data_IF_802914549010
#
_entry.id   IF_802914549010
#
_cell.length_a   1.000
_cell.length_b   1.000
_cell.length_c   1.000
_cell.angle_alpha   90.00
_cell.angle_beta   90.00
_cell.angle_gamma   90.00
#
_symmetry.space_group_name_H-M   'P 1'
#
loop_
_entity.id
_entity.type
_entity.pdbx_description
1 polymer ?
#
# COMPACT_ATOMS: atom_id res chain seq x y z
N UNK A 1 -42.05 79.55 -12.05
CA UNK A 1 -41.00 79.36 -13.29
C UNK A 1 -40.52 78.22 -13.38
N UNK A 2 -41.37 77.30 -14.27
CA UNK A 2 -40.82 77.06 -15.38
C UNK A 2 -39.51 76.01 -15.42
N UNK A 3 -39.33 75.12 -16.30
CA UNK A 3 -40.60 74.28 -17.69
C UNK A 3 -40.20 72.81 -17.22
N UNK A 4 -41.18 71.89 -17.29
CA UNK A 4 -41.28 70.92 -18.68
C UNK A 4 -39.83 70.55 -19.13
N UNK A 5 -39.74 68.63 -19.34
CA UNK A 5 -39.68 68.38 -20.84
C UNK A 5 -39.54 66.97 -20.22
N UNK A 6 -40.82 66.12 -20.61
CA UNK A 6 -40.56 65.10 -20.93
C UNK A 6 -39.35 63.83 -21.74
N UNK A 7 -39.62 63.33 -21.67
CA UNK A 7 -39.07 62.13 -23.02
C UNK A 7 -39.03 60.71 -21.96
N UNK A 8 -39.69 59.74 -22.65
CA UNK A 8 -40.00 58.05 -22.39
C UNK A 8 -38.70 57.38 -23.22
N UNK A 9 -38.61 56.40 -22.53
CA UNK A 9 -37.73 55.30 -22.56
C UNK A 9 -37.60 53.84 -22.20
N UNK A 10 -38.79 52.60 -22.22
CA UNK A 10 -38.59 51.70 -21.63
C UNK A 10 -37.44 50.93 -22.24
N UNK A 11 -36.87 50.02 -21.16
CA UNK A 11 -36.34 48.77 -21.37
C UNK A 11 -36.14 47.95 -20.74
N UNK A 12 -37.15 46.66 -20.57
CA UNK A 12 -37.17 45.55 -19.81
C UNK A 12 -35.33 44.98 -19.74
N UNK A 13 -34.69 44.94 -18.89
CA UNK A 13 -33.97 44.02 -18.19
C UNK A 13 -33.88 43.07 -17.60
N UNK A 14 -34.34 41.76 -18.24
CA UNK A 14 -34.58 40.40 -17.11
C UNK A 14 -33.25 40.41 -16.93
N UNK A 15 -33.35 40.19 -15.02
CA UNK A 15 -32.32 39.99 -14.76
C UNK A 15 -32.24 38.43 -14.59
N UNK A 16 -31.57 37.51 -15.32
CA UNK A 16 -31.10 36.44 -15.16
C UNK A 16 -30.08 36.47 -13.95
N UNK A 17 -30.81 35.54 -13.02
CA UNK A 17 -30.27 34.50 -12.08
C UNK A 17 -29.45 34.05 -12.79
N UNK A 18 -28.17 34.03 -12.52
CA UNK A 18 -27.61 33.05 -12.20
C UNK A 18 -26.96 31.57 -11.77
N UNK A 19 -27.77 30.68 -11.49
CA UNK A 19 -27.44 29.85 -10.88
C UNK A 19 -26.06 29.21 -11.23
N UNK A 20 -25.41 29.50 -9.72
CA UNK A 20 -24.02 28.83 -10.05
C UNK A 20 -24.39 27.46 -9.39
N UNK A 21 -23.99 26.39 -11.04
CA UNK A 21 -23.55 24.96 -11.09
C UNK A 21 -22.83 24.47 -10.00
N UNK A 22 -23.03 24.25 -8.80
CA UNK A 22 -21.70 23.19 -7.75
C UNK A 22 -21.39 22.30 -9.09
N UNK A 23 -20.42 21.94 -9.89
CA UNK A 23 -19.76 21.64 -10.74
C UNK A 23 -19.01 20.44 -10.02
N UNK A 24 -19.90 19.29 -9.48
CA UNK A 24 -19.62 17.94 -9.73
C UNK A 24 -18.43 17.49 -10.34
N UNK A 25 -17.04 17.70 -10.34
CA UNK A 25 -16.07 16.96 -11.11
C UNK A 25 -16.23 15.66 -11.49
N UNK A 26 -16.75 15.16 -12.31
CA UNK A 26 -16.93 13.80 -13.29
C UNK A 26 -16.24 13.89 -13.87
N UNK A 27 -14.72 12.75 -13.48
CA UNK A 27 -13.46 13.01 -14.47
C UNK A 27 -14.06 12.53 -15.64
N UNK A 28 -13.40 13.17 -16.79
CA UNK A 28 -14.15 13.19 -18.26
C UNK A 28 -13.85 11.05 -18.96
N UNK A 29 -15.07 10.35 -19.65
CA UNK A 29 -14.61 9.08 -19.46
C UNK A 29 -13.38 8.49 -20.17
N UNK A 30 -12.86 8.98 -20.64
CA UNK A 30 -11.53 8.59 -20.96
C UNK A 30 -10.24 8.58 -19.96
N UNK A 31 -10.48 9.56 -19.60
CA UNK A 31 -9.45 9.25 -18.27
C UNK A 31 -9.47 8.16 -17.37
N UNK A 32 -10.84 7.70 -16.87
CA UNK A 32 -11.76 6.73 -16.41
C UNK A 32 -11.14 5.45 -17.30
N UNK A 33 -11.43 5.06 -18.26
CA UNK A 33 -10.85 4.39 -18.98
C UNK A 33 -9.60 4.02 -19.39
N UNK A 34 -8.66 4.92 -19.54
CA UNK A 34 -7.22 4.63 -19.37
C UNK A 34 -6.73 4.14 -17.64
N UNK A 35 -7.49 4.40 -16.48
CA UNK A 35 -7.02 4.00 -15.57
C UNK A 35 -7.48 2.71 -15.45
N UNK A 36 -8.31 2.27 -15.53
CA UNK A 36 -9.00 1.13 -15.64
C UNK A 36 -8.28 0.25 -16.43
N UNK A 37 -7.94 0.33 -17.54
CA UNK A 37 -7.18 -0.69 -18.11
C UNK A 37 -5.63 -0.58 -17.41
N UNK A 38 -4.91 0.44 -17.08
CA UNK A 38 -3.62 0.02 -16.31
C UNK A 38 -3.85 -0.07 -15.05
N UNK A 39 -4.97 -0.34 -14.50
CA UNK A 39 -5.11 -1.29 -13.42
C UNK A 39 -5.78 -2.73 -13.70
N UNK A 40 -6.14 -2.90 -14.60
CA UNK A 40 -6.57 -3.95 -15.41
C UNK A 40 -5.10 -4.72 -16.11
N UNK A 41 -3.74 -4.45 -16.11
CA UNK A 41 -2.68 -4.87 -16.84
C UNK A 41 -1.46 -5.11 -15.35
N UNK A 42 -1.93 -4.36 -14.54
CA UNK A 42 -1.21 -4.20 -13.25
C UNK A 42 -1.68 -5.46 -12.39
N UNK A 43 -2.82 -6.25 -12.65
CA UNK A 43 -3.26 -6.95 -11.88
C UNK A 43 -3.12 -8.23 -13.08
N UNK A 44 -2.83 -8.51 -14.23
CA UNK A 44 -2.71 -9.71 -14.53
C UNK A 44 -1.38 -9.87 -14.50
N UNK A 45 -0.65 -8.50 -14.73
CA UNK A 45 1.34 -8.68 -14.84
C UNK A 45 1.08 -9.74 -13.27
N UNK A 46 0.46 -9.50 -12.55
CA UNK A 46 0.60 -10.06 -11.12
C UNK A 46 0.29 -11.17 -10.97
N UNK A 47 -0.79 -11.67 -11.85
CA UNK A 47 -1.33 -13.54 -11.08
C UNK A 47 -0.25 -14.17 -12.31
N UNK A 48 0.30 -13.66 -13.05
CA UNK A 48 0.62 -14.13 -14.30
C UNK A 48 2.53 -14.43 -14.32
N UNK A 49 2.95 -13.01 -13.46
CA UNK A 49 4.20 -13.58 -12.52
C UNK A 49 4.30 -13.88 -11.69
N UNK A 50 3.51 -14.31 -10.69
CA UNK A 50 3.07 -15.02 -9.47
C UNK A 50 3.05 -16.69 -9.52
N UNK A 51 2.65 -16.63 -10.63
CA UNK A 51 1.96 -17.98 -10.95
C UNK A 51 3.36 -18.66 -12.15
N UNK A 52 3.61 -18.35 -13.07
CA UNK A 52 4.34 -18.70 -14.42
C UNK A 52 6.39 -17.93 -14.06
N UNK A 53 6.27 -16.96 -13.35
CA UNK A 53 7.92 -16.39 -12.89
C UNK A 53 7.82 -14.84 -13.75
N UNK A 54 8.24 -14.02 -13.97
CA UNK A 54 8.83 -12.94 -14.59
C UNK A 54 9.06 -13.56 -15.78
N UNK A 55 10.70 -14.01 -15.63
CA UNK A 55 11.16 -14.14 -17.11
C UNK A 55 10.37 -14.68 -18.16
N UNK A 56 9.63 -15.90 -17.82
CA UNK A 56 8.85 -16.60 -19.28
C UNK A 56 7.64 -15.80 -19.05
N UNK A 57 7.02 -14.98 -18.49
CA UNK A 57 5.61 -14.26 -18.75
C UNK A 57 6.21 -13.05 -19.71
N UNK A 58 5.40 -13.17 -20.75
CA UNK A 58 5.35 -12.46 -22.54
C UNK A 58 4.22 -11.13 -22.04
N UNK A 59 4.83 -9.73 -22.62
CA UNK A 59 3.53 -8.53 -22.37
C UNK A 59 2.62 -9.09 -23.40
N UNK A 60 2.72 -10.15 -24.41
CA UNK A 60 1.43 -10.57 -25.19
C UNK A 60 0.70 -11.01 -24.36
N UNK A 61 0.79 -12.35 -23.20
CA UNK A 61 -0.03 -13.14 -22.41
C UNK A 61 -0.45 -12.53 -21.03
N UNK A 62 -0.30 -10.90 -20.74
CA UNK A 62 -0.67 -9.98 -19.79
C UNK A 62 -1.36 -9.16 -20.46
N UNK A 63 -1.57 -8.69 -21.93
CA UNK A 63 -2.66 -8.15 -22.46
C UNK A 63 -3.42 -9.00 -22.69
N UNK A 64 -3.60 -9.50 -23.18
CA UNK A 64 -4.57 -10.84 -23.15
C UNK A 64 -5.14 -10.99 -21.77
N UNK A 65 -4.70 -11.45 -20.94
CA UNK A 65 -5.40 -11.97 -19.75
C UNK A 65 -6.15 -10.08 -19.55
N UNK A 66 -5.54 -9.24 -19.39
CA UNK A 66 -6.27 -7.79 -19.51
C UNK A 66 -7.34 -7.85 -20.11
N UNK A 67 -7.75 -8.29 -21.01
CA UNK A 67 -8.60 -7.93 -22.34
C UNK A 67 -7.81 -6.88 -23.06
N UNK A 68 -6.73 -6.30 -23.21
CA UNK A 68 -6.45 -5.19 -23.80
C UNK A 68 -5.70 -5.53 -24.85
N UNK A 69 -4.97 -4.27 -25.84
CA UNK A 69 -4.22 -4.63 -26.73
C UNK A 69 -2.74 -4.69 -26.35
N UNK A 70 -1.98 -5.60 -26.79
CA UNK A 70 -0.37 -5.42 -26.24
C UNK A 70 0.59 -3.65 -26.45
N UNK A 71 -0.12 -3.37 -27.28
CA UNK A 71 0.56 -2.05 -27.30
C UNK A 71 0.46 -0.97 -26.43
N UNK A 72 -0.69 -1.27 -25.66
CA UNK A 72 -0.91 -0.31 -24.47
C UNK A 72 -0.06 -0.75 -23.18
N UNK A 73 0.74 -1.94 -23.01
CA UNK A 73 1.84 -1.96 -21.92
C UNK A 73 3.25 -1.15 -22.16
N UNK A 74 3.45 -1.09 -24.02
CA UNK A 74 4.47 -0.28 -23.91
C UNK A 74 4.02 1.60 -24.04
N UNK A 75 2.89 1.66 -25.15
CA UNK A 75 2.47 2.51 -24.46
C UNK A 75 2.26 3.22 -22.82
N UNK A 76 1.71 2.70 -21.91
CA UNK A 76 1.51 3.13 -20.56
C UNK A 76 3.33 3.10 -19.35
N UNK A 77 3.62 1.85 -19.54
CA UNK A 77 4.75 1.23 -19.20
C UNK A 77 6.21 0.89 -19.78
N UNK A 78 6.17 1.21 -20.81
CA UNK A 78 7.67 1.04 -21.50
C UNK A 78 7.77 -0.56 -21.88
N UNK A 79 7.40 -1.14 -21.28
CA UNK A 79 7.89 -2.45 -21.45
C UNK A 79 7.41 -3.21 -20.32
N UNK A 80 7.68 -4.46 -20.11
CA UNK A 80 7.42 -5.14 -19.28
C UNK A 80 8.43 -4.86 -18.06
N UNK A 81 9.46 -4.03 -18.17
CA UNK A 81 10.45 -3.95 -16.40
C UNK A 81 9.48 -2.61 -16.09
N UNK A 82 9.25 -1.53 -17.10
CA UNK A 82 8.37 -0.29 -16.55
C UNK A 82 6.95 -1.14 -15.81
N UNK A 83 6.46 -1.54 -16.03
CA UNK A 83 5.13 -2.36 -15.87
C UNK A 83 5.44 -3.18 -14.12
N UNK A 84 6.49 -3.84 -13.86
CA UNK A 84 7.22 -3.97 -13.12
C UNK A 84 7.11 -2.58 -12.41
N UNK A 85 7.67 -1.95 -12.21
CA UNK A 85 8.15 -0.51 -11.68
C UNK A 85 6.33 -0.19 -10.94
N UNK A 86 5.60 0.45 -11.84
CA UNK A 86 4.36 0.76 -11.53
C UNK A 86 3.51 -0.39 -10.78
N UNK A 87 3.58 -1.80 -10.52
CA UNK A 87 3.47 -2.48 -9.36
C UNK A 87 4.07 -2.29 -8.26
N UNK A 88 4.96 -1.66 -7.92
CA UNK A 88 5.59 -1.60 -6.94
C UNK A 88 5.08 0.15 -6.30
N UNK A 89 5.16 0.64 -7.42
CA UNK A 89 4.25 2.60 -7.13
C UNK A 89 2.68 2.00 -6.76
N UNK A 90 1.91 0.95 -7.05
CA UNK A 90 0.90 0.91 -6.90
C UNK A 90 1.13 0.52 -5.48
N UNK A 91 1.49 -0.58 -5.26
CA UNK A 91 1.67 -1.40 -3.67
C UNK A 91 1.89 -0.01 -2.66
N UNK A 92 2.44 0.59 -3.24
CA UNK A 92 2.96 1.61 -1.72
C UNK A 92 1.80 2.32 -2.09
N UNK A 93 1.40 2.93 -2.85
CA UNK A 93 -0.17 3.79 -2.99
C UNK A 93 -0.94 3.35 -2.26
N UNK A 94 -0.71 2.16 -2.03
CA UNK A 94 -2.64 1.28 -1.17
C UNK A 94 -1.55 0.77 0.24
N UNK A 95 -0.53 0.96 0.37
CA UNK A 95 -0.30 0.41 1.62
C UNK A 95 -0.24 2.03 2.65
N UNK A 96 0.15 3.12 2.03
CA UNK A 96 0.24 4.29 2.88
C UNK A 96 -1.64 4.56 2.92
N UNK A 97 -2.41 3.91 2.67
CA UNK A 97 -3.78 4.58 3.26
C UNK A 97 -4.49 3.32 4.51
N UNK A 98 -3.31 2.20 4.21
CA UNK A 98 -4.29 0.76 5.40
C UNK A 98 -4.27 1.24 6.26
N UNK A 99 -2.82 1.49 7.08
CA UNK A 99 -2.07 1.34 8.35
C UNK A 99 -2.60 1.97 9.29
N UNK A 100 -2.85 3.44 9.10
CA UNK A 100 -3.27 4.32 10.08
C UNK A 100 -4.87 4.43 10.36
N UNK A 101 -5.74 3.94 9.64
CA UNK A 101 -6.99 3.84 9.82
C UNK A 101 -7.50 2.31 9.89
N UNK A 102 -6.80 1.42 9.86
CA UNK A 102 -7.29 -0.21 10.38
C UNK A 102 -7.07 -0.65 12.24
N UNK A 103 -6.34 0.03 12.49
CA UNK A 103 -5.81 -0.58 14.07
C UNK A 103 -5.39 1.00 14.91
N UNK A 104 -7.26 0.16 15.88
CA UNK A 104 -6.68 1.18 16.91
C UNK A 104 -5.60 0.80 17.48
N UNK A 105 -5.14 2.07 18.61
CA UNK A 105 -3.84 1.91 19.72
C UNK A 105 -4.42 0.69 20.68
N UNK A 106 -3.83 -0.21 21.29
CA UNK A 106 -3.89 -1.05 21.87
C UNK A 106 -4.06 -0.39 23.43
N UNK A 107 -4.35 -0.84 24.66
CA UNK A 107 -4.45 -0.53 25.94
C UNK A 107 -2.59 -0.52 26.42
N UNK A 108 -2.06 -1.61 25.96
CA UNK A 108 -0.83 -1.41 27.14
C UNK A 108 0.28 -1.66 25.29
N UNK A 109 1.83 -1.34 25.52
CA UNK A 109 2.88 -1.98 24.67
C UNK A 109 2.75 -3.08 24.47
N UNK A 110 2.38 -3.91 25.22
CA UNK A 110 2.32 -5.80 24.90
C UNK A 110 1.37 -6.35 23.87
N UNK A 111 0.37 -5.43 24.15
CA UNK A 111 -0.70 -5.82 23.33
C UNK A 111 -0.65 -4.77 22.16
N UNK A 112 -0.15 -3.72 22.17
CA UNK A 112 0.05 -3.19 21.02
C UNK A 112 1.06 -3.74 20.16
N UNK A 113 2.26 -4.71 20.58
CA UNK A 113 3.08 -5.26 20.03
C UNK A 113 2.48 -6.51 19.16
N UNK A 114 1.72 -7.54 19.89
CA UNK A 114 1.03 -8.57 19.74
C UNK A 114 0.52 -8.42 18.19
N UNK A 115 -0.62 -6.61 19.15
CA UNK A 115 -1.56 -6.54 17.56
C UNK A 115 -0.69 -6.30 16.16
N UNK A 116 0.39 -5.37 16.35
CA UNK A 116 1.24 -5.64 15.34
C UNK A 116 2.07 -6.13 14.68
N UNK A 117 2.25 -7.58 15.41
CA UNK A 117 2.79 -8.69 15.04
C UNK A 117 1.99 -9.73 13.82
N UNK A 118 0.67 -9.67 14.64
CA UNK A 118 -0.69 -10.04 14.12
C UNK A 118 -1.07 -9.59 12.74
N UNK A 119 -0.75 -8.62 12.89
CA UNK A 119 -1.61 -7.24 11.55
C UNK A 119 -0.15 -7.70 10.16
N UNK A 120 1.29 -7.80 10.64
CA UNK A 120 1.88 -7.93 9.92
C UNK A 120 2.16 -9.21 9.39
N UNK A 121 1.53 -10.52 10.04
CA UNK A 121 1.67 -11.69 9.39
C UNK A 121 0.67 -11.77 8.61
N UNK A 122 -0.53 -10.97 8.99
CA UNK A 122 -1.64 -11.23 7.92
C UNK A 122 -1.17 -10.20 6.83
N UNK A 123 -0.78 -9.27 6.84
CA UNK A 123 -0.47 -8.49 5.69
C UNK A 123 0.79 -9.21 4.73
N UNK A 124 1.22 -10.00 4.98
CA UNK A 124 2.42 -10.41 4.52
C UNK A 124 1.64 -11.96 4.05
N UNK A 125 0.60 -12.35 4.54
CA UNK A 125 -0.11 -13.32 3.54
C UNK A 125 -1.52 -13.39 2.61
N UNK A 126 -1.79 -11.72 2.72
CA UNK A 126 -2.42 -11.14 1.62
C UNK A 126 -1.92 -10.81 0.64
N UNK A 127 -0.17 -10.46 0.87
CA UNK A 127 0.70 -10.02 -0.34
C UNK A 127 1.48 -11.45 -1.00
N UNK A 128 1.26 -12.47 -0.56
CA UNK A 128 2.18 -13.38 -0.68
C UNK A 128 2.26 -13.35 -2.99
N UNK A 129 1.47 -13.17 -3.55
CA UNK A 129 1.53 -13.15 -4.90
C UNK A 129 2.56 -11.83 -5.19
N UNK A 130 2.38 -10.53 -4.58
CA UNK A 130 3.52 -9.91 -4.70
C UNK A 130 4.51 -10.15 -4.60
N UNK A 131 4.97 -10.59 -3.16
CA UNK A 131 6.11 -11.02 -2.62
C UNK A 131 7.27 -12.50 -3.22
N UNK A 132 6.26 -13.25 -3.94
CA UNK A 132 6.73 -14.32 -4.75
C UNK A 132 6.72 -13.72 -6.52
N UNK A 133 6.70 -12.70 -6.73
CA UNK A 133 7.20 -11.77 -7.90
C UNK A 133 8.42 -11.23 -7.22
N UNK A 134 8.03 -10.03 -6.32
CA UNK A 134 9.36 -9.01 -5.89
C UNK A 134 10.67 -9.92 -5.18
N UNK A 135 10.53 -10.79 -4.66
CA UNK A 135 11.76 -11.29 -3.37
C UNK A 135 12.75 -12.03 -4.32
N UNK A 136 12.54 -13.01 -5.13
CA UNK A 136 13.31 -13.19 -6.37
C UNK A 136 13.59 -12.48 -7.31
N UNK A 137 13.55 -11.48 -7.86
CA UNK A 137 13.16 -10.14 -8.64
C UNK A 137 14.74 -9.37 -7.87
N UNK A 138 14.07 -8.95 -6.35
CA UNK A 138 15.58 -8.50 -5.55
C UNK A 138 16.35 -8.85 -5.70
N UNK A 139 16.88 -10.52 -5.44
CA UNK A 139 17.93 -11.05 -5.17
C UNK A 139 18.91 -10.91 -6.62
N UNK A 140 18.51 -10.64 -7.72
CA UNK A 140 18.91 -10.81 -9.43
C UNK A 140 19.56 -9.38 -9.42
N UNK A 141 18.27 -8.65 -9.30
CA UNK A 141 18.13 -7.04 -9.53
C UNK A 141 18.18 -6.06 -7.90
N UNK A 142 19.89 -5.83 -7.89
CA UNK A 142 19.57 -5.40 -6.56
C UNK A 142 18.86 -3.59 -6.88
N UNK A 143 18.80 -3.13 -7.85
CA UNK A 143 18.01 -1.76 -7.93
C UNK A 143 16.50 -2.23 -7.57
N UNK A 144 15.81 -3.13 -8.05
CA UNK A 144 14.35 -3.06 -7.47
C UNK A 144 14.51 -3.79 -5.81
N UNK A 145 15.89 -4.18 -5.47
CA UNK A 145 15.98 -4.45 -3.46
C UNK A 145 15.94 -2.98 -2.89
N UNK A 146 16.80 -1.87 -3.70
CA UNK A 146 16.92 -1.16 -2.88
C UNK A 146 15.41 0.20 -3.03
N UNK A 147 14.60 0.03 -4.05
CA UNK A 147 13.38 0.32 -4.37
C UNK A 147 13.04 0.00 -3.16
N UNK A 148 12.65 -1.59 -3.35
CA UNK A 148 11.43 -2.21 -1.97
C UNK A 148 11.98 -1.78 -0.48
N UNK A 149 12.84 -1.61 -0.01
CA UNK A 149 13.75 -1.18 0.78
C UNK A 149 13.01 0.56 1.28
N UNK A 150 13.52 1.27 0.35
CA UNK A 150 13.18 2.38 1.03
C UNK A 150 11.54 2.52 1.13
N UNK A 151 11.00 2.39 0.09
CA UNK A 151 9.68 2.77 -0.44
C UNK A 151 8.22 2.00 0.81
N UNK A 152 8.89 0.57 0.91
CA UNK A 152 8.16 -0.73 1.36
C UNK A 152 8.33 -0.94 3.35
N UNK A 153 9.88 -1.40 2.88
CA UNK A 153 10.75 -1.72 4.15
C UNK A 153 10.47 -0.69 5.08
N UNK A 154 11.41 0.15 4.64
CA UNK A 154 11.85 1.58 5.84
C UNK A 154 10.68 2.46 6.39
N UNK A 155 10.09 2.88 5.07
CA UNK A 155 8.82 3.27 5.29
C UNK A 155 7.42 2.49 6.64
N UNK A 156 7.73 1.31 6.59
CA UNK A 156 6.68 0.61 7.28
C UNK A 156 7.57 0.54 8.71
N UNK A 157 8.82 0.06 8.96
CA UNK A 157 9.44 -0.01 10.05
C UNK A 157 9.59 1.66 11.00
N UNK A 158 9.49 2.63 10.16
CA UNK A 158 9.43 4.07 10.63
C UNK A 158 7.84 4.13 11.26
N UNK A 159 6.97 3.70 10.21
CA UNK A 159 5.38 3.69 11.14
C UNK A 159 5.38 3.17 12.76
N UNK A 160 5.70 2.07 12.32
CA UNK A 160 5.70 0.90 13.69
C UNK A 160 6.34 1.61 14.69
N UNK A 161 7.77 2.37 14.31
CA UNK A 161 8.59 2.70 15.65
C UNK A 161 7.74 3.79 16.32
N UNK A 162 7.50 5.09 15.23
CA UNK A 162 5.92 5.99 15.78
C UNK A 162 5.64 5.88 16.73
N UNK A 163 4.57 4.53 15.84
CA UNK A 163 3.63 4.22 16.87
C UNK A 163 4.05 3.50 18.18
N UNK A 164 5.07 2.49 18.22
CA UNK A 164 5.39 2.11 19.79
C UNK A 164 5.56 3.26 20.18
N UNK A 165 6.70 4.59 20.01
CA UNK A 165 7.02 5.01 20.70
C UNK A 165 6.29 6.01 21.35
N UNK A 166 4.58 5.79 21.08
CA UNK A 166 3.28 6.73 21.40
C UNK A 166 3.38 6.09 23.34
N UNK A 167 3.74 4.96 23.49
CA UNK A 167 3.21 4.28 24.67
C UNK A 167 4.28 5.08 25.41
N UNK A 168 4.39 5.31 26.96
CA UNK A 168 4.42 6.03 28.18
C UNK A 168 6.33 5.10 28.03
N UNK A 169 5.98 3.83 28.35
CA UNK A 169 6.64 2.95 28.95
C UNK A 169 7.98 2.93 27.81
N UNK A 170 7.46 3.59 26.77
CA UNK A 170 8.54 3.37 25.60
C UNK A 170 9.64 4.67 26.09
N UNK A 171 9.65 5.39 27.03
CA UNK A 171 10.08 7.06 27.37
C UNK A 171 11.44 6.77 27.02
N UNK A 172 11.92 5.27 28.34
CA UNK A 172 13.04 5.30 28.61
C UNK A 172 13.83 4.39 27.16
N UNK A 173 13.53 3.96 25.78
CA UNK A 173 13.91 3.27 24.92
C UNK A 173 14.66 4.18 24.26
N UNK A 174 16.00 3.86 23.60
CA UNK A 174 16.62 4.49 22.54
C UNK A 174 15.87 4.41 21.62
N UNK A 175 16.13 5.54 20.04
CA UNK A 175 15.60 5.38 18.81
C UNK A 175 15.98 4.13 18.16
N UNK A 176 16.88 3.34 18.53
CA UNK A 176 18.08 2.43 17.98
C UNK A 176 17.01 1.13 18.26
N UNK A 177 16.63 1.45 19.69
CA UNK A 177 15.71 0.11 20.26
C UNK A 177 14.51 0.35 19.37
N UNK A 178 13.35 1.22 19.67
CA UNK A 178 12.20 1.32 19.08
C UNK A 178 12.59 0.56 17.44
N UNK A 179 13.53 0.85 16.38
CA UNK A 179 13.68 0.85 14.96
C UNK A 179 14.15 -1.01 15.42
N UNK A 180 14.74 -1.31 16.26
CA UNK A 180 14.96 -3.13 16.14
C UNK A 180 13.66 -3.67 16.31
N UNK A 181 12.86 -3.29 17.82
CA UNK A 181 11.17 -3.52 17.55
C UNK A 181 10.40 -3.87 16.54
N UNK A 182 10.41 -2.03 15.65
CA UNK A 182 9.66 -2.48 14.38
C UNK A 182 10.19 -3.43 13.30
N UNK A 183 11.60 -3.58 13.24
CA UNK A 183 12.29 -4.71 12.25
C UNK A 183 11.68 -5.79 12.79
N UNK A 184 11.68 -6.36 13.82
CA UNK A 184 11.22 -7.71 14.34
C UNK A 184 9.82 -8.30 14.22
N UNK A 185 8.95 -7.02 14.21
CA UNK A 185 7.44 -6.93 14.13
C UNK A 185 7.45 -7.35 12.33
N UNK A 186 8.25 -6.41 11.62
CA UNK A 186 8.36 -6.89 10.49
C UNK A 186 8.79 -8.23 9.99
N UNK A 187 10.02 -8.93 10.49
CA UNK A 187 10.36 -9.93 10.28
C UNK A 187 9.62 -11.05 10.72
N UNK A 188 8.73 -11.28 11.52
CA UNK A 188 8.07 -11.87 11.98
C UNK A 188 6.85 -12.49 11.10
N UNK A 189 6.06 -10.93 10.85
CA UNK A 189 5.64 -11.12 9.40
C UNK A 189 5.64 -11.53 8.22
N UNK A 190 7.21 -11.63 7.65
CA UNK A 190 7.49 -11.95 6.82
C UNK A 190 7.76 -13.67 6.91
N UNK A 191 8.66 -13.88 8.36
CA UNK A 191 8.96 -15.53 8.35
C UNK A 191 7.41 -15.83 8.38
N UNK A 192 6.56 -15.77 9.22
CA UNK A 192 5.20 -16.02 9.84
C UNK A 192 3.92 -15.91 8.49
N UNK A 193 3.89 -15.05 7.31
CA UNK A 193 2.87 -14.59 6.73
C UNK A 193 3.45 -15.26 5.80
N UNK A 194 4.22 -15.35 5.24
CA UNK A 194 5.10 -15.63 3.82
C UNK A 194 6.14 -16.95 3.75
N UNK A 195 7.14 -17.00 4.70
CA UNK A 195 8.17 -17.66 4.23
C UNK A 195 8.15 -19.27 4.86
N UNK A 196 7.10 -19.32 5.79
CA UNK A 196 6.82 -20.82 6.42
C UNK A 196 5.24 -20.97 5.47
N UNK A 197 4.59 -20.39 5.53
CA UNK A 197 3.03 -20.68 4.36
C UNK A 197 3.74 -20.84 2.36
N UNK A 198 4.45 -20.45 2.53
CA UNK A 198 4.94 -19.96 1.11
C UNK A 198 5.72 -21.16 0.39
N UNK A 199 7.27 -20.75 1.12
CA UNK A 199 8.29 -21.61 0.71
C UNK A 199 8.45 -23.28 1.39
N UNK A 200 7.57 -22.86 2.22
CA UNK A 200 7.80 -24.58 3.35
C UNK A 200 6.75 -25.09 3.47
N UNK A 201 5.20 -24.53 2.90
CA UNK A 201 4.28 -25.48 2.75
C UNK A 201 3.69 -26.00 4.20
N UNK A 202 3.94 -24.71 5.17
CA UNK A 202 3.11 -24.85 6.23
C UNK A 202 1.79 -24.45 6.29
N UNK A 203 0.52 -24.55 6.88
CA UNK A 203 -0.74 -24.46 6.75
C UNK A 203 -0.51 -22.25 7.78
N UNK A 204 -1.10 -21.76 6.67
CA UNK A 204 -1.28 -20.11 7.55
C UNK A 204 -2.13 -20.17 8.83
N UNK A 205 -2.91 -20.55 8.87
CA UNK A 205 -3.30 -20.54 10.70
C UNK A 205 -2.52 -21.03 11.63
N UNK A 206 -1.33 -22.02 11.27
CA UNK A 206 -0.55 -22.77 12.31
C UNK A 206 0.52 -21.35 12.26
N UNK A 207 0.81 -21.09 11.40
CA UNK A 207 1.87 -20.15 11.58
C UNK A 207 1.87 -18.86 11.93
N UNK A 208 0.32 -18.55 11.80
CA UNK A 208 0.02 -17.72 12.69
C UNK A 208 -0.16 -17.67 13.92
N UNK A 209 -0.22 -19.07 14.15
CA UNK A 209 -0.50 -19.07 16.09
C UNK A 209 0.51 -19.40 16.43
N UNK A 210 1.69 -19.45 15.55
CA UNK A 210 3.10 -19.93 15.91
C UNK A 210 3.41 -18.56 16.45
N UNK A 211 3.50 -17.78 15.09
CA UNK A 211 3.88 -15.95 15.39
C UNK A 211 3.40 -15.69 16.62
N UNK A 212 2.39 -15.35 16.95
CA UNK A 212 1.62 -14.81 17.94
C UNK A 212 2.64 -15.95 19.73
N UNK A 213 2.76 -16.57 19.09
CA UNK A 213 2.99 -17.37 20.86
C UNK A 213 5.03 -17.19 20.34
N UNK A 214 5.41 -16.79 19.52
CA UNK A 214 7.02 -16.05 19.48
C UNK A 214 6.46 -14.75 20.04
N UNK A 215 5.66 -14.08 19.65
CA UNK A 215 5.78 -12.50 20.00
C UNK A 215 5.54 -12.70 21.50
N UNK A 216 4.13 -13.41 22.14
CA UNK A 216 4.16 -13.42 23.45
C UNK A 216 5.69 -13.83 24.63
N UNK A 217 6.38 -15.03 23.82
CA UNK A 217 7.35 -15.10 24.28
C UNK A 217 8.69 -13.67 24.59
N UNK A 218 8.98 -13.03 23.64
CA UNK A 218 9.43 -12.68 23.49
C UNK A 218 9.02 -11.21 24.39
N UNK A 219 7.84 -10.99 24.57
CA UNK A 219 7.38 -9.50 25.35
C UNK A 219 7.52 -9.91 27.18
N UNK A 220 7.24 -11.46 27.32
CA UNK A 220 7.04 -11.95 28.51
C UNK A 220 8.52 -12.45 29.16
N UNK A 221 9.90 -12.17 28.14
CA UNK A 221 11.12 -11.82 28.71
C UNK A 221 11.73 -10.90 29.70
N UNK A 222 11.59 -10.89 31.06
CA UNK A 222 11.98 -9.95 31.99
C UNK A 222 13.45 -8.74 31.27
N UNK A 223 14.51 -10.08 30.43
CA UNK A 223 15.40 -9.23 29.79
C UNK A 223 15.03 -8.35 29.08
N UNK A 224 13.54 -8.43 28.45
CA UNK A 224 12.89 -7.81 27.29
C UNK A 224 12.13 -6.72 27.83
N UNK A 225 11.24 -7.26 29.05
CA UNK A 225 10.42 -6.66 29.72
C UNK A 225 11.49 -5.69 30.05
N UNK A 226 12.25 -5.82 30.85
CA UNK A 226 13.32 -4.18 31.25
C UNK A 226 13.94 -3.29 30.35
N UNK A 227 13.52 -3.38 29.15
CA UNK A 227 14.06 -2.66 27.95
C UNK A 227 12.73 -2.54 27.38
N UNK A 228 11.88 -2.41 27.49
CA UNK A 228 10.16 -2.40 27.01
C UNK A 228 9.43 -1.75 28.39
#
# INVERSE_FOLDING_TARGET
MDRITRCKGQAKGRLKLGLAGSGNGTRPKRTRDRAAKKQALIRAALGLFASKGYEVTTTREIAASAGCAEGLIHRYFKGKAGLLAAMIEHRVSKEGLDFSQQLRPASTLADEFLQLVDREVERMWENRDFLRVFIPRAIVDPSVGSVMNKTLISARAKTISERLKSYESCVSLTQDSLDALAQAVGMLGLVFGFVRPVLLGHEFPGAKKMAATVARILIANPAVSSVI
#
